data_IF_370397779793
#
_entry.id   IF_370397779793
#
_cell.length_a   1.000
_cell.length_b   1.000
_cell.length_c   1.000
_cell.angle_alpha   90.00
_cell.angle_beta   90.00
_cell.angle_gamma   90.00
#
_symmetry.space_group_name_H-M   'P 1'
#
loop_
_entity.id
_entity.type
_entity.pdbx_description
1 polymer ?
#
# COMPACT_ATOMS: atom_id res chain seq x y z
N UNK A 1 -8.79 18.79 -3.96
CA UNK A 1 -7.37 18.09 -4.12
C UNK A 1 -6.95 16.57 -3.97
N UNK A 2 -6.02 16.36 -3.97
CA UNK A 2 -5.12 15.27 -4.35
C UNK A 2 -3.87 15.40 -3.00
N UNK A 3 -3.80 14.04 -2.87
CA UNK A 3 -2.95 13.06 -2.14
C UNK A 3 -1.99 12.13 -3.00
N UNK A 4 -0.60 11.82 -3.35
CA UNK A 4 -0.17 10.87 -3.62
C UNK A 4 0.92 10.41 -1.98
N UNK A 5 0.52 9.14 -1.61
CA UNK A 5 1.07 8.56 -0.31
C UNK A 5 1.45 7.36 -1.58
N UNK A 6 3.26 7.19 -1.48
CA UNK A 6 3.52 5.93 -1.85
C UNK A 6 3.53 4.73 -0.77
N UNK A 7 3.44 3.86 -1.51
CA UNK A 7 3.43 2.74 -0.58
C UNK A 7 5.18 1.46 -0.52
N UNK A 8 6.34 1.75 0.09
CA UNK A 8 7.21 1.19 -0.15
C UNK A 8 7.61 1.52 -1.93
N UNK A 9 7.99 0.95 -2.24
CA UNK A 9 8.59 1.16 -3.70
C UNK A 9 8.34 0.53 -5.33
N UNK A 10 6.95 -0.07 -4.41
CA UNK A 10 6.64 -0.89 -5.99
C UNK A 10 4.65 -0.25 -6.03
N UNK A 11 4.52 0.64 -4.94
CA UNK A 11 2.62 1.27 -5.52
C UNK A 11 2.69 3.01 -4.96
N UNK A 12 1.27 3.49 -5.04
CA UNK A 12 1.16 4.34 -4.82
C UNK A 12 -0.34 4.80 -4.50
N UNK A 13 -0.84 5.03 -3.17
CA UNK A 13 -1.95 4.91 -2.64
C UNK A 13 -2.19 6.72 -3.12
N UNK A 14 -3.52 6.85 -3.90
CA UNK A 14 -3.89 7.89 -4.30
C UNK A 14 -5.39 8.25 -3.54
N UNK A 15 -5.09 9.41 -3.11
CA UNK A 15 -6.17 10.10 -2.24
C UNK A 15 -6.52 11.33 -2.80
N UNK A 16 -8.41 11.11 -3.16
CA UNK A 16 -8.77 12.38 -3.44
C UNK A 16 -10.04 12.71 -3.11
N UNK A 17 -10.15 14.33 -2.71
CA UNK A 17 -11.16 15.06 -1.99
C UNK A 17 -11.72 16.16 -2.71
N UNK A 18 -12.94 16.43 -2.44
CA UNK A 18 -13.68 17.19 -3.07
C UNK A 18 -13.36 18.62 -1.93
N UNK A 19 -12.26 18.77 -0.95
CA UNK A 19 -11.75 19.81 -0.33
C UNK A 19 -11.41 21.10 -0.84
N UNK A 20 -11.88 22.24 -0.19
CA UNK A 20 -11.86 23.79 -0.79
C UNK A 20 -10.60 23.85 -0.94
N UNK A 21 -10.01 23.66 1.40
CA UNK A 21 -8.29 24.03 1.34
C UNK A 21 -7.52 23.31 1.65
N UNK A 22 -7.72 21.97 0.51
CA UNK A 22 -6.67 21.45 1.10
C UNK A 22 -6.94 20.13 2.31
N UNK A 23 -5.54 19.15 1.88
CA UNK A 23 -5.75 18.52 3.04
C UNK A 23 -4.65 19.16 4.12
N UNK A 24 -5.34 19.33 5.19
CA UNK A 24 -4.57 19.63 6.21
C UNK A 24 -3.28 18.74 7.05
N UNK A 25 -2.36 19.46 7.89
CA UNK A 25 -1.48 18.72 8.59
C UNK A 25 -1.47 17.27 8.99
N UNK A 26 -3.11 17.53 9.97
CA UNK A 26 -3.61 16.40 10.71
C UNK A 26 -3.97 15.47 9.68
N UNK A 27 -4.66 15.53 8.69
CA UNK A 27 -5.41 14.97 7.62
C UNK A 27 -4.09 13.78 6.95
N UNK A 28 -2.96 14.86 6.40
CA UNK A 28 -1.68 14.01 5.75
C UNK A 28 -0.85 13.04 6.90
N UNK A 29 -1.11 13.40 8.15
CA UNK A 29 -0.17 12.66 9.39
C UNK A 29 -1.33 11.13 9.18
N UNK A 30 -3.00 11.47 9.60
CA UNK A 30 -3.19 10.13 9.21
C UNK A 30 -3.41 9.49 7.64
N UNK A 31 -3.29 10.29 7.00
CA UNK A 31 -2.92 9.36 5.67
C UNK A 31 -2.03 8.92 5.42
N UNK A 32 -0.88 9.08 5.88
CA UNK A 32 0.80 8.72 5.87
C UNK A 32 0.68 7.78 6.83
N UNK A 33 0.03 7.40 7.80
CA UNK A 33 -0.06 6.08 8.63
C UNK A 33 -0.68 5.21 8.10
N UNK A 34 -2.25 5.37 7.90
CA UNK A 34 -2.99 4.63 6.82
C UNK A 34 -2.23 3.69 5.67
N UNK A 35 -1.18 5.06 4.79
CA UNK A 35 -0.14 4.15 3.80
C UNK A 35 0.51 3.17 4.18
N UNK A 36 1.46 3.32 5.20
CA UNK A 36 2.20 2.55 6.50
C UNK A 36 1.38 1.26 7.01
N UNK A 37 0.28 1.23 7.12
CA UNK A 37 -0.24 -0.01 7.32
C UNK A 37 -0.65 -0.76 6.63
N UNK A 38 -0.91 0.14 5.26
CA UNK A 38 -2.03 -0.77 4.30
C UNK A 38 -0.31 -1.52 3.19
N UNK A 39 0.76 -0.59 2.85
CA UNK A 39 2.23 -1.36 2.76
C UNK A 39 2.55 -2.32 3.49
N UNK A 40 2.63 -2.39 4.63
CA UNK A 40 3.05 -3.85 5.72
C UNK A 40 1.76 -4.64 5.34
N UNK A 41 0.65 -4.44 4.55
CA UNK A 41 -0.04 -5.95 4.80
C UNK A 41 0.06 -6.11 3.67
N UNK A 42 -0.01 -5.30 2.09
CA UNK A 42 0.47 -5.74 0.79
C UNK A 42 1.88 -6.22 1.17
N UNK A 43 3.08 -5.79 1.38
CA UNK A 43 4.27 -6.79 1.78
C UNK A 43 4.22 -7.99 2.03
N UNK A 44 3.16 -8.32 3.37
CA UNK A 44 3.12 -9.47 3.40
C UNK A 44 2.33 -10.82 2.68
N UNK A 45 1.06 -10.10 2.19
CA UNK A 45 0.40 -10.64 1.17
C UNK A 45 1.33 -11.37 -0.43
N UNK A 46 1.92 -10.03 -1.09
CA UNK A 46 3.27 -10.12 -2.00
C UNK A 46 4.55 -11.61 -1.33
N UNK A 47 4.84 -11.31 -0.76
CA UNK A 47 5.81 -12.03 0.13
C UNK A 47 5.29 -13.53 0.35
N UNK A 48 3.99 -13.84 0.91
CA UNK A 48 3.18 -14.58 1.07
C UNK A 48 3.31 -15.90 -0.33
N UNK A 49 2.53 -14.92 -1.90
CA UNK A 49 2.53 -15.51 -2.91
C UNK A 49 3.47 -15.78 -3.44
N UNK A 50 5.03 -15.36 -3.05
CA UNK A 50 6.25 -15.70 -3.51
C UNK A 50 7.19 -16.94 -2.63
N UNK A 51 6.32 -17.25 -2.26
CA UNK A 51 6.81 -18.64 -0.80
C UNK A 51 5.87 -20.22 -1.11
N UNK A 52 5.40 -19.86 -1.77
CA UNK A 52 4.14 -21.51 -2.24
C UNK A 52 5.62 -21.71 -3.60
N UNK A 53 6.01 -23.14 -3.47
CA UNK A 53 6.95 -24.02 -4.18
C UNK A 53 5.69 -24.67 -4.74
N UNK A 54 5.76 -24.34 -6.14
CA UNK A 54 4.76 -25.07 -7.02
C UNK A 54 4.82 -26.74 -6.94
N UNK A 55 3.80 -27.16 -6.04
CA UNK A 55 3.61 -28.90 -6.13
C UNK A 55 4.01 -29.68 -7.29
N UNK A 56 4.95 -29.50 -8.01
CA UNK A 56 4.75 -30.17 -9.46
C UNK A 56 6.13 -30.64 -9.93
N UNK A 57 7.09 -30.50 -9.05
CA UNK A 57 8.60 -31.09 -9.22
C UNK A 57 9.50 -32.46 -8.32
N UNK A 58 8.18 -33.40 -8.28
CA UNK A 58 8.29 -34.70 -7.11
C UNK A 58 7.72 -35.49 -8.25
N UNK A 59 6.87 -35.17 -9.41
CA UNK A 59 6.71 -36.28 -10.16
C UNK A 59 7.53 -36.23 -11.43
N UNK A 60 9.00 -36.59 -11.50
CA UNK A 60 9.49 -36.84 -12.57
C UNK A 60 10.64 -37.79 -11.96
#
# INVERSE_FOLDING_TARGET
>A
AVILQPLGDEGVMVVAGNTIRGFSKSDQRWITVIGEKLDTTLSKVNSEKHSSPGREKQLQ
#
